data_IF_614038893241
#
_entry.id   IF_614038893241
#
_cell.length_a   1.000
_cell.length_b   1.000
_cell.length_c   1.000
_cell.angle_alpha   90.00
_cell.angle_beta   90.00
_cell.angle_gamma   90.00
#
_symmetry.space_group_name_H-M   'P 1'
#
loop_
_entity.id
_entity.type
_entity.pdbx_description
1 polymer ?
#
# COMPACT_ATOMS: atom_id res chain seq x y z
N UNK A 1 -12.28 12.70 -32.49
CA UNK A 1 -12.93 13.77 -31.44
C UNK A 1 -12.52 14.07 -30.13
N UNK A 2 -12.10 12.98 -29.08
CA UNK A 2 -11.42 13.39 -27.95
C UNK A 2 -10.25 14.01 -28.48
N UNK A 3 -9.36 13.59 -28.85
CA UNK A 3 -8.26 14.08 -28.87
C UNK A 3 -8.43 15.70 -29.46
N UNK A 4 -9.24 16.46 -29.59
CA UNK A 4 -9.26 17.84 -30.54
C UNK A 4 -8.83 18.45 -29.62
N UNK A 5 -8.07 19.99 -29.95
CA UNK A 5 -7.54 20.69 -29.35
C UNK A 5 -8.47 21.49 -28.55
N UNK A 6 -9.53 21.78 -29.22
CA UNK A 6 -10.89 22.44 -28.08
C UNK A 6 -11.14 21.67 -26.99
N UNK A 7 -11.40 20.24 -27.20
CA UNK A 7 -12.07 19.30 -26.23
C UNK A 7 -10.92 19.46 -25.28
N UNK A 8 -9.57 19.21 -25.64
CA UNK A 8 -8.62 18.80 -24.43
C UNK A 8 -8.40 20.13 -23.46
N UNK A 9 -8.32 21.32 -24.11
CA UNK A 9 -8.48 22.69 -23.12
C UNK A 9 -9.54 23.19 -22.72
N UNK A 10 -10.88 22.23 -22.81
CA UNK A 10 -11.45 21.70 -21.81
C UNK A 10 -11.57 20.84 -20.54
N UNK A 11 -10.97 20.40 -21.07
CA UNK A 11 -10.78 18.53 -20.09
C UNK A 11 -9.21 19.25 -19.48
N UNK A 12 -8.73 19.95 -19.61
CA UNK A 12 -7.26 20.69 -18.79
C UNK A 12 -7.62 21.46 -17.85
N UNK A 13 -9.09 22.63 -18.69
CA UNK A 13 -9.65 23.66 -17.43
C UNK A 13 -10.34 22.59 -16.51
N UNK A 14 -11.17 21.54 -16.89
CA UNK A 14 -11.48 20.57 -15.89
C UNK A 14 -10.44 20.40 -14.16
N UNK A 15 -10.03 20.08 -15.26
CA UNK A 15 -8.63 18.97 -14.36
C UNK A 15 -7.88 20.36 -13.31
N UNK A 16 -8.24 20.95 -13.78
CA UNK A 16 -7.45 22.02 -12.65
C UNK A 16 -8.09 23.20 -12.27
N UNK A 17 -9.29 22.81 -12.76
CA UNK A 17 -10.45 23.62 -12.00
C UNK A 17 -9.75 25.10 -11.03
N UNK A 18 -10.03 25.55 -10.21
CA UNK A 18 -9.90 26.72 -9.71
C UNK A 18 -8.25 26.75 -8.64
N UNK A 19 -7.39 25.75 -9.75
CA UNK A 19 -6.02 25.61 -9.46
C UNK A 19 -5.38 26.36 -10.19
N UNK A 20 -5.32 27.44 -10.90
CA UNK A 20 -4.85 28.07 -12.06
C UNK A 20 -3.28 28.04 -11.53
N UNK A 21 -2.94 28.74 -10.36
CA UNK A 21 -1.55 28.38 -9.66
C UNK A 21 -0.73 27.54 -10.16
N UNK A 22 -1.32 26.41 -10.09
CA UNK A 22 -0.35 24.84 -9.94
C UNK A 22 -0.44 24.70 -11.65
N UNK A 23 -1.90 25.06 -12.38
CA UNK A 23 -1.20 25.06 -13.97
C UNK A 23 -0.48 25.76 -14.35
N UNK A 24 0.11 27.07 -13.84
CA UNK A 24 0.93 28.47 -14.39
C UNK A 24 2.74 27.77 -13.91
N UNK A 25 2.64 27.47 -12.43
CA UNK A 25 3.98 27.08 -11.63
C UNK A 25 4.91 26.28 -12.47
N UNK A 26 6.22 26.41 -12.13
CA UNK A 26 7.58 25.60 -12.56
C UNK A 26 7.34 24.22 -12.00
N UNK A 27 8.31 23.57 -12.52
CA UNK A 27 8.19 22.40 -12.11
C UNK A 27 8.59 21.40 -10.86
N UNK A 28 9.48 22.55 -10.57
CA UNK A 28 9.75 22.23 -8.75
C UNK A 28 8.92 22.88 -8.14
N UNK A 29 8.31 23.64 -7.97
CA UNK A 29 7.09 24.16 -7.54
C UNK A 29 5.88 23.31 -7.03
N UNK A 30 5.88 22.75 -8.28
CA UNK A 30 4.67 21.46 -8.77
C UNK A 30 4.98 20.32 -7.85
N UNK A 31 6.22 20.20 -8.02
CA UNK A 31 6.29 18.88 -6.86
C UNK A 31 6.35 19.34 -5.53
N UNK A 32 6.66 20.01 -4.78
CA UNK A 32 6.71 20.93 -4.14
C UNK A 32 4.90 20.97 -3.03
N UNK A 33 4.54 21.85 -3.93
CA UNK A 33 2.55 21.61 -3.55
C UNK A 33 2.12 20.40 -3.66
N UNK A 34 2.33 19.18 -4.42
CA UNK A 34 2.15 17.72 -4.50
C UNK A 34 2.52 17.20 -3.38
N UNK A 35 3.82 17.35 -3.21
CA UNK A 35 3.93 17.02 -2.24
C UNK A 35 3.79 16.89 -0.86
N UNK A 36 3.50 18.42 -0.40
CA UNK A 36 2.70 18.71 0.27
C UNK A 36 1.10 18.79 0.71
N UNK A 37 0.46 18.80 -0.46
CA UNK A 37 -0.85 18.41 -0.62
C UNK A 37 -1.47 16.38 -0.15
N UNK A 38 -0.17 16.03 -0.63
CA UNK A 38 -0.17 14.90 0.07
C UNK A 38 0.22 13.99 1.55
N UNK A 39 1.42 14.64 2.15
CA UNK A 39 1.71 14.70 3.55
C UNK A 39 0.69 15.20 3.99
N UNK A 40 -0.30 16.26 3.74
CA UNK A 40 -1.33 16.84 4.29
C UNK A 40 -2.82 15.66 4.31
N UNK A 41 -2.62 15.14 3.43
CA UNK A 41 -3.95 14.31 3.19
C UNK A 41 -5.14 14.01 3.82
N UNK A 42 -4.35 12.75 5.12
CA UNK A 42 -4.81 12.36 6.30
C UNK A 42 -5.48 13.53 7.05
N UNK A 43 -4.65 14.65 7.22
CA UNK A 43 -5.40 15.66 7.90
C UNK A 43 -6.65 15.95 7.27
N UNK A 44 -6.23 16.24 6.34
CA UNK A 44 -7.44 16.71 5.00
C UNK A 44 -8.48 15.93 4.90
N UNK A 45 -8.63 14.74 4.78
CA UNK A 45 -9.44 13.88 5.36
C UNK A 45 -10.74 14.19 6.75
N UNK A 46 -9.24 13.97 7.71
CA UNK A 46 -10.54 14.25 8.54
C UNK A 46 -11.76 15.57 9.03
N UNK A 47 -10.36 16.73 8.69
CA UNK A 47 -11.22 17.94 8.06
C UNK A 47 -12.31 17.79 6.85
N UNK A 48 -12.46 17.08 6.29
CA UNK A 48 -13.15 16.91 5.06
C UNK A 48 -15.16 16.32 5.75
N UNK A 49 -14.75 15.62 6.78
CA UNK A 49 -15.62 14.98 7.79
C UNK A 49 -16.78 16.41 8.50
N UNK A 50 -15.30 16.49 9.06
CA UNK A 50 -16.20 17.79 10.16
C UNK A 50 -16.33 19.40 10.11
N UNK A 51 -15.95 19.58 8.42
CA UNK A 51 -16.18 21.05 7.89
C UNK A 51 -16.10 21.45 6.05
N UNK A 52 -17.09 20.46 6.06
CA UNK A 52 -17.43 20.08 4.60
C UNK A 52 -17.79 21.84 3.65
N UNK A 53 -18.14 22.75 4.26
CA UNK A 53 -17.62 23.86 3.53
C UNK A 53 -16.96 24.93 3.19
N UNK A 54 -15.33 24.03 4.03
CA UNK A 54 -14.10 25.22 3.97
C UNK A 54 -13.82 25.08 2.40
N UNK A 55 -13.01 26.55 2.58
CA UNK A 55 -12.09 26.86 1.08
C UNK A 55 -10.95 25.44 0.74
N UNK A 56 -10.41 24.85 1.50
CA UNK A 56 -9.60 23.58 1.44
C UNK A 56 -10.36 22.57 0.78
N UNK A 57 -11.88 22.49 1.28
CA UNK A 57 -12.12 21.31 0.51
C UNK A 57 -12.39 21.82 -0.92
N UNK A 58 -13.13 22.63 -0.85
CA UNK A 58 -12.92 23.17 -2.71
C UNK A 58 -11.32 22.27 -3.99
N UNK A 59 -10.44 22.34 -2.86
CA UNK A 59 -9.29 22.38 -3.44
C UNK A 59 -9.24 20.57 -3.33
N UNK A 60 -9.52 19.75 -2.20
CA UNK A 60 -9.43 18.29 -2.28
C UNK A 60 -10.88 17.96 -3.76
N UNK A 61 -11.51 18.67 -4.09
CA UNK A 61 -12.75 18.22 -4.54
C UNK A 61 -12.01 18.14 -6.00
N UNK A 62 -11.14 19.09 -6.40
CA UNK A 62 -10.28 18.89 -7.95
C UNK A 62 -9.39 17.58 -8.04
N UNK A 63 -10.06 17.13 -9.37
CA UNK A 63 -9.65 16.21 -9.88
C UNK A 63 -8.00 15.70 -10.11
N UNK A 64 -7.22 16.95 -10.02
CA UNK A 64 -5.80 16.35 -10.45
C UNK A 64 -5.15 16.27 -8.71
N UNK A 65 -6.12 16.57 -7.89
CA UNK A 65 -5.71 16.24 -6.19
C UNK A 65 -5.81 15.17 -5.74
N UNK A 66 -6.90 14.99 -6.37
CA UNK A 66 -7.93 12.86 -6.16
C UNK A 66 -6.53 12.36 -7.05
N UNK A 67 -6.19 12.45 -7.81
CA UNK A 67 -5.42 11.42 -8.86
C UNK A 67 -4.22 11.59 -8.23
N UNK A 68 -3.61 12.53 -7.62
CA UNK A 68 -1.81 12.68 -7.03
C UNK A 68 -2.33 11.64 -5.54
N UNK A 69 -3.24 12.26 -4.73
CA UNK A 69 -3.57 11.30 -3.53
C UNK A 69 -3.78 10.24 -3.38
N UNK A 70 -4.19 9.41 -4.53
CA UNK A 70 -4.46 7.89 -4.81
C UNK A 70 -3.06 7.95 -5.12
N UNK A 71 -2.26 8.10 -6.10
CA UNK A 71 -1.30 7.63 -6.82
C UNK A 71 -0.04 7.40 -5.48
N UNK A 72 -0.19 8.89 -4.96
CA UNK A 72 0.85 8.81 -3.58
C UNK A 72 0.62 7.98 -2.68
N UNK A 73 -0.73 7.41 -2.02
CA UNK A 73 -1.62 6.32 -1.03
C UNK A 73 -0.64 5.12 -1.94
N UNK A 74 -0.66 4.86 -3.01
CA UNK A 74 0.41 3.52 -3.74
C UNK A 74 1.58 3.53 -3.36
N UNK A 75 2.63 4.68 -3.45
CA UNK A 75 3.52 4.64 -3.36
C UNK A 75 4.01 4.37 -2.53
N UNK A 76 3.14 5.37 -1.38
CA UNK A 76 4.01 4.71 0.25
C UNK A 76 3.38 3.63 0.24
N UNK A 77 2.43 2.73 0.19
CA UNK A 77 2.22 1.14 0.16
C UNK A 77 3.57 0.53 -0.33
N UNK A 78 3.75 0.82 -1.43
CA UNK A 78 5.14 -0.48 -2.15
C UNK A 78 6.82 0.51 -1.27
N UNK A 79 6.61 1.98 -0.33
CA UNK A 79 7.40 1.61 0.43
C UNK A 79 7.17 1.24 1.36
N UNK A 80 6.02 0.98 2.04
CA UNK A 80 5.92 0.24 3.40
C UNK A 80 6.06 -1.52 2.92
N UNK A 81 5.93 -2.21 1.69
CA UNK A 81 5.87 -3.50 1.74
C UNK A 81 7.63 -3.65 1.20
N UNK A 82 8.77 -2.53 1.22
CA UNK A 82 9.83 -2.92 0.78
C UNK A 82 10.67 -2.56 2.02
N UNK A 83 9.83 -1.64 3.09
CA UNK A 83 10.52 -1.53 4.29
C UNK A 83 10.22 -2.55 5.25
N UNK A 84 9.34 -3.48 4.93
CA UNK A 84 8.64 -4.86 5.19
C UNK A 84 10.03 -5.56 4.97
N UNK A 85 10.07 -5.97 4.00
CA UNK A 85 10.77 -7.06 3.22
C UNK A 85 12.40 -6.97 3.64
N UNK A 86 13.01 -5.91 4.24
CA UNK A 86 13.95 -5.43 4.66
C UNK A 86 13.90 -5.40 6.28
N UNK A 87 13.08 -5.21 6.98
CA UNK A 87 12.75 -5.75 8.04
C UNK A 87 12.60 -7.45 8.22
N UNK A 88 12.37 -7.71 7.50
CA UNK A 88 12.12 -9.56 7.23
C UNK A 88 13.94 -10.40 6.79
N UNK A 89 15.14 -9.59 6.55
CA UNK A 89 16.24 -9.55 6.13
C UNK A 89 16.84 -10.51 7.22
N UNK A 90 17.74 -11.68 6.69
CA UNK A 90 18.65 -11.95 8.17
C UNK A 90 19.19 -10.96 8.65
N UNK A 91 19.48 -10.74 10.24
CA UNK A 91 19.37 -10.14 10.92
C UNK A 91 20.40 -11.23 12.47
N UNK A 92 21.26 -10.94 12.47
CA UNK A 92 22.03 -12.12 13.79
C UNK A 92 21.19 -12.59 15.26
N UNK A 93 20.41 -11.13 15.32
CA UNK A 93 19.10 -10.90 16.47
C UNK A 93 18.37 -11.70 16.16
N UNK A 94 18.01 -12.50 15.16
CA UNK A 94 16.72 -13.21 14.31
C UNK A 94 17.01 -14.76 13.87
N UNK A 95 18.21 -14.73 14.34
CA UNK A 95 19.12 -16.34 14.22
C UNK A 95 18.57 -17.37 15.60
N UNK A 96 18.12 -18.46 15.16
CA UNK A 96 17.83 -19.86 15.62
C UNK A 96 18.93 -19.39 16.75
N UNK A 97 20.16 -19.65 17.14
CA UNK A 97 21.24 -19.22 18.05
C UNK A 97 20.86 -18.67 18.95
N UNK A 98 21.01 -17.17 18.56
CA UNK A 98 20.11 -16.03 19.49
C UNK A 98 18.91 -16.13 19.87
N UNK A 99 18.07 -16.36 19.51
CA UNK A 99 16.64 -16.64 20.16
C UNK A 99 15.82 -17.89 20.46
N UNK A 100 16.52 -18.83 20.39
CA UNK A 100 16.13 -20.42 20.87
C UNK A 100 17.03 -20.80 21.07
N UNK A 101 18.40 -20.43 22.27
CA UNK A 101 19.28 -21.58 22.65
C UNK A 101 19.00 -23.29 22.51
N UNK A 102 17.78 -23.42 23.68
CA UNK A 102 17.60 -24.37 23.53
C UNK A 102 17.63 -25.97 22.26
N UNK A 103 16.65 -24.78 21.45
CA UNK A 103 16.24 -25.61 20.20
C UNK A 103 17.42 -25.58 18.96
N UNK A 104 18.97 -25.06 19.30
CA UNK A 104 20.08 -24.71 18.20
C UNK A 104 20.63 -25.94 19.11
N UNK A 105 21.03 -26.68 20.15
CA UNK A 105 21.38 -27.38 20.62
C UNK A 105 20.94 -28.80 20.20
N UNK A 106 19.60 -29.19 20.17
CA UNK A 106 19.12 -30.08 19.49
C UNK A 106 19.23 -30.23 17.93
N UNK A 107 19.01 -28.94 17.08
CA UNK A 107 19.46 -28.85 16.02
C UNK A 107 20.60 -29.21 15.62
N UNK A 108 21.53 -29.14 16.00
CA UNK A 108 23.35 -29.01 15.96
C UNK A 108 23.41 -30.66 15.63
N UNK A 109 22.99 -31.30 16.98
CA UNK A 109 23.19 -32.31 17.44
C UNK A 109 22.61 -33.40 16.55
N UNK A 110 21.47 -33.31 15.89
CA UNK A 110 20.59 -33.98 14.75
C UNK A 110 21.31 -33.42 13.27
N UNK A 111 21.59 -32.32 13.45
CA UNK A 111 22.63 -32.42 12.14
C UNK A 111 23.94 -32.71 11.73
N UNK A 112 24.75 -33.15 13.37
CA UNK A 112 26.21 -33.79 13.05
C UNK A 112 25.61 -35.32 12.77
N UNK A 113 25.01 -36.08 13.03
CA UNK A 113 24.26 -37.11 12.82
C UNK A 113 24.27 -37.25 11.78
N UNK A 114 23.36 -36.59 10.89
CA UNK A 114 22.18 -36.92 9.88
C UNK A 114 23.08 -36.62 8.05
N UNK A 115 24.39 -35.62 8.72
CA UNK A 115 25.47 -35.35 8.07
C UNK A 115 24.71 -34.36 6.61
N UNK A 116 23.52 -33.77 6.45
CA UNK A 116 22.79 -33.39 5.80
C UNK A 116 23.06 -32.20 5.27
N UNK A 117 22.68 -31.45 4.31
CA UNK A 117 23.14 -29.95 3.55
C UNK A 117 22.21 -29.31 3.95
N UNK A 118 21.82 -29.41 5.74
CA UNK A 118 21.32 -28.17 5.97
C UNK A 118 22.13 -26.61 6.50
N UNK A 119 21.72 -25.33 6.20
CA UNK A 119 22.31 -24.22 6.78
C UNK A 119 22.94 -24.61 8.22
N UNK A 120 23.99 -23.82 8.44
CA UNK A 120 24.57 -23.96 10.06
C UNK A 120 23.49 -23.01 10.73
N UNK A 121 22.77 -22.18 10.80
CA UNK A 121 21.78 -21.07 11.52
C UNK A 121 20.24 -20.96 10.29
N UNK A 122 18.99 -20.99 11.26
CA UNK A 122 17.79 -20.68 10.88
C UNK A 122 17.56 -19.12 11.22
N UNK A 123 16.80 -18.81 10.02
CA UNK A 123 16.65 -16.78 10.63
C UNK A 123 14.96 -17.52 10.98
N UNK A 124 14.63 -17.03 12.46
CA UNK A 124 13.53 -17.28 12.97
C UNK A 124 12.44 -16.34 12.57
N UNK A 125 11.13 -16.81 11.99
CA UNK A 125 10.42 -15.55 11.65
C UNK A 125 9.42 -15.27 13.34
N UNK A 126 9.73 -13.89 13.45
CA UNK A 126 9.06 -12.98 14.58
C UNK A 126 7.62 -13.48 14.44
N UNK A 127 6.82 -13.86 15.17
CA UNK A 127 5.55 -14.19 15.30
C UNK A 127 4.42 -13.26 16.35
N UNK A 128 5.43 -11.65 16.16
CA UNK A 128 4.88 -10.81 16.71
C UNK A 128 4.59 -9.85 15.96
N UNK A 129 3.20 -9.38 15.88
CA UNK A 129 2.44 -8.35 14.85
C UNK A 129 3.25 -7.27 15.26
N UNK A 130 4.11 -7.16 14.12
CA UNK A 130 4.71 -5.76 14.12
C UNK A 130 3.87 -4.57 13.50
N UNK A 131 4.07 -3.30 13.82
CA UNK A 131 3.46 -2.20 13.50
C UNK A 131 2.94 -2.49 11.67
N UNK A 132 4.10 -2.04 10.89
CA UNK A 132 4.20 -2.09 9.48
C UNK A 132 2.85 -3.19 9.27
N UNK A 133 2.85 -4.63 9.62
CA UNK A 133 2.18 -5.56 9.09
C UNK A 133 0.93 -4.74 9.41
N UNK A 134 0.63 -4.50 10.24
CA UNK A 134 -0.72 -4.03 11.00
C UNK A 134 -1.04 -2.71 9.94
N UNK A 135 -0.06 -1.87 9.39
CA UNK A 135 -0.39 -0.69 8.77
C UNK A 135 -0.76 -1.42 7.44
N UNK A 136 0.23 -2.03 6.74
CA UNK A 136 0.01 -2.89 5.56
C UNK A 136 -1.70 -3.64 5.73
N UNK A 137 -2.09 -4.20 6.62
CA UNK A 137 -3.17 -4.93 6.33
C UNK A 137 -4.52 -3.86 6.36
N UNK A 138 -4.60 -3.16 7.34
CA UNK A 138 -5.25 -1.56 7.23
C UNK A 138 -5.27 -1.09 5.84
N UNK A 139 -4.63 -1.10 4.82
CA UNK A 139 -4.26 -0.57 3.83
C UNK A 139 -5.22 -1.48 2.41
N UNK A 140 -4.67 -3.24 2.90
CA UNK A 140 -5.41 -3.81 2.04
C UNK A 140 -6.99 -3.84 2.03
N UNK A 141 -7.34 -3.76 3.65
CA UNK A 141 -8.97 -3.56 3.89
C UNK A 141 -9.60 -2.45 2.84
N UNK A 142 -8.90 -1.45 2.82
CA UNK A 142 -9.09 0.11 2.69
C UNK A 142 -9.34 -0.35 0.54
N UNK A 143 -8.51 -0.77 0.29
CA UNK A 143 -8.10 -1.25 -0.86
C UNK A 143 -9.70 -2.08 -1.77
N UNK A 144 -9.33 -3.21 -0.71
CA UNK A 144 -10.77 -4.21 -0.85
C UNK A 144 -12.05 -3.50 -0.62
N UNK A 145 -12.02 -2.40 -0.15
CA UNK A 145 -13.80 -1.28 0.10
C UNK A 145 -13.79 -0.67 -1.01
N UNK A 146 -12.70 -0.42 -1.50
CA UNK A 146 -12.17 0.71 -3.06
C UNK A 146 -12.93 -0.19 -4.17
N UNK A 147 -12.32 -1.47 -4.27
CA UNK A 147 -13.04 -2.27 -5.52
C UNK A 147 -14.26 -3.15 -5.24
N UNK A 148 -14.45 -3.37 -4.48
CA UNK A 148 -16.52 -3.60 -3.86
C UNK A 148 -17.38 -2.11 -4.30
N UNK A 149 -17.01 -1.49 -4.13
CA UNK A 149 -17.63 -0.50 -4.33
C UNK A 149 -17.80 0.13 -6.26
N UNK A 150 -16.48 -0.36 -6.54
CA UNK A 150 -16.23 0.08 -8.25
C UNK A 150 -17.09 -1.26 -8.89
N UNK A 151 -16.86 -2.50 -8.73
CA UNK A 151 -17.84 -3.55 -8.84
C UNK A 151 -19.45 -3.15 -8.89
N UNK A 152 -19.85 -2.45 -7.27
CA UNK A 152 -21.04 -2.31 -7.04
C UNK A 152 -21.70 -1.02 -8.45
N UNK A 153 -20.87 -0.33 -8.37
CA UNK A 153 -21.49 1.22 -9.59
C UNK A 153 -21.02 0.45 -10.50
N UNK A 154 -19.83 -0.35 -11.21
CA UNK A 154 -19.88 -0.39 -12.72
C UNK A 154 -20.80 -1.81 -13.50
N UNK A 155 -21.31 -2.72 -12.68
CA UNK A 155 -21.62 -3.84 -12.35
C UNK A 155 -20.67 -4.96 -13.13
N UNK A 156 -20.92 -5.83 -12.64
CA UNK A 156 -19.78 -6.98 -12.92
C UNK A 156 -19.46 -7.16 -14.12
N UNK A 157 -20.71 -7.33 -15.25
CA UNK A 157 -19.77 -7.20 -16.52
C UNK A 157 -19.10 -6.28 -17.03
N UNK A 158 -19.48 -5.03 -17.19
CA UNK A 158 -18.49 -4.08 -17.48
C UNK A 158 -17.36 -3.73 -16.67
N UNK A 159 -17.04 -4.48 -15.41
CA UNK A 159 -15.90 -4.17 -14.65
C UNK A 159 -14.95 -5.22 -14.98
N UNK A 160 -15.40 -6.61 -15.62
CA UNK A 160 -14.16 -7.25 -16.07
C UNK A 160 -14.03 -7.35 -17.55
N UNK A 161 -14.99 -6.53 -18.28
CA UNK A 161 -14.06 -6.26 -19.89
C UNK A 161 -12.69 -5.61 -19.58
N UNK A 162 -12.62 -4.87 -18.80
CA UNK A 162 -11.07 -4.49 -18.48
C UNK A 162 -9.72 -5.71 -18.08
N UNK A 163 -8.59 -5.46 -18.36
CA UNK A 163 -7.63 -6.33 -17.93
C UNK A 163 -6.99 -5.86 -17.29
N UNK A 164 -7.01 -4.53 -16.64
CA UNK A 164 -6.39 -3.61 -15.16
C UNK A 164 -7.36 -4.13 -14.55
N UNK A 165 -8.99 -4.21 -14.25
CA UNK A 165 -9.64 -4.58 -13.32
C UNK A 165 -9.11 -6.49 -12.84
N UNK A 166 -8.57 -7.27 -13.79
CA UNK A 166 -8.56 -8.32 -13.71
C UNK A 166 -7.02 -8.61 -12.84
N UNK A 167 -6.25 -7.68 -12.84
CA UNK A 167 -5.32 -7.79 -12.21
C UNK A 167 -5.64 -7.15 -10.72
N UNK A 168 -5.81 -5.97 -10.67
CA UNK A 168 -6.48 -5.50 -9.60
C UNK A 168 -7.14 -6.58 -8.87
N UNK A 169 -7.64 -7.10 -9.23
CA UNK A 169 -8.64 -7.97 -8.34
C UNK A 169 -7.73 -9.64 -7.80
N UNK A 170 -6.99 -9.98 -8.50
CA UNK A 170 -5.71 -11.25 -8.74
C UNK A 170 -4.77 -10.63 -7.80
N UNK A 171 -4.08 -9.23 -7.80
CA UNK A 171 -3.55 -8.92 -6.75
C UNK A 171 -3.72 -8.97 -5.50
N UNK A 172 -5.32 -8.15 -5.38
CA UNK A 172 -5.66 -8.53 -3.86
C UNK A 172 -6.12 -9.32 -3.21
N UNK A 173 -6.45 -10.51 -4.07
CA UNK A 173 -6.74 -12.03 -3.76
C UNK A 173 -5.18 -12.42 -3.21
N UNK A 174 -4.48 -11.78 -3.32
CA UNK A 174 -3.03 -12.76 -3.14
C UNK A 174 -2.38 -12.08 -2.21
N UNK A 175 -3.11 -10.75 -1.85
CA UNK A 175 -2.59 -9.76 -0.54
C UNK A 175 -3.72 -10.79 0.20
N UNK A 176 -4.88 -10.49 0.39
CA UNK A 176 -5.87 -11.27 1.41
C UNK A 176 -4.92 -12.84 1.74
N UNK A 177 -5.43 -13.21 0.79
CA UNK A 177 -4.36 -14.68 1.06
C UNK A 177 -3.00 -14.84 2.20
N UNK A 178 -2.09 -14.32 1.60
CA UNK A 178 -1.51 -14.03 2.16
C UNK A 178 -1.12 -13.56 3.72
N UNK A 179 -1.79 -12.39 3.94
CA UNK A 179 -2.01 -11.87 5.20
C UNK A 179 -2.78 -13.01 6.08
N UNK A 180 -3.77 -13.71 5.27
CA UNK A 180 -4.65 -14.53 6.28
C UNK A 180 -4.08 -15.82 6.62
N UNK A 181 -3.34 -16.38 5.92
CA UNK A 181 -1.85 -17.54 5.85
C UNK A 181 -0.82 -17.09 7.41
N UNK A 182 -0.37 -15.71 6.98
CA UNK A 182 0.33 -15.00 8.20
C UNK A 182 -0.29 -15.73 9.50
N UNK A 183 -1.52 -14.54 9.63
CA UNK A 183 -2.63 -14.54 10.80
C UNK A 183 -2.55 -16.46 12.05
N UNK A 184 -3.17 -17.21 10.18
CA UNK A 184 -3.23 -18.35 11.14
C UNK A 184 -1.94 -18.85 11.51
N UNK A 185 -1.04 -18.83 10.94
CA UNK A 185 0.75 -19.02 11.33
C UNK A 185 0.68 -18.47 12.73
N UNK A 186 0.40 -17.27 13.19
CA UNK A 186 0.59 -16.66 14.46
C UNK A 186 -0.05 -17.62 15.49
N UNK A 187 -1.66 -17.97 15.38
CA UNK A 187 -2.39 -17.97 15.85
C UNK A 187 -2.15 -19.83 16.30
N UNK A 188 -1.63 -20.36 15.21
CA UNK A 188 -1.22 -22.05 15.39
C UNK A 188 0.08 -22.21 16.38
N UNK A 189 1.11 -20.73 16.29
CA UNK A 189 2.52 -21.30 16.62
C UNK A 189 2.44 -20.39 18.49
N UNK A 190 1.26 -19.84 18.71
CA UNK A 190 1.27 -18.99 20.07
C UNK A 190 0.26 -19.99 21.02
#
# INVERSE_FOLDING_TARGET
>A
FVAHPSCQQKLVSIWYSNFRTLERSNWITRIMIMTLVTTTYPILAIVYWFAPKSKLQKILRCPCIKFIGHTMMFVVFLIMIIISTFTELPDEKKSLLYKIPSANHSYQYFRNITSSPYPKDFVIRTYEPEIIHILISIWIVGMLWQEMKQVYAAGIHNYFDSLYNYLDFAVLTLYITSFTLRYLSIIKVS
#
